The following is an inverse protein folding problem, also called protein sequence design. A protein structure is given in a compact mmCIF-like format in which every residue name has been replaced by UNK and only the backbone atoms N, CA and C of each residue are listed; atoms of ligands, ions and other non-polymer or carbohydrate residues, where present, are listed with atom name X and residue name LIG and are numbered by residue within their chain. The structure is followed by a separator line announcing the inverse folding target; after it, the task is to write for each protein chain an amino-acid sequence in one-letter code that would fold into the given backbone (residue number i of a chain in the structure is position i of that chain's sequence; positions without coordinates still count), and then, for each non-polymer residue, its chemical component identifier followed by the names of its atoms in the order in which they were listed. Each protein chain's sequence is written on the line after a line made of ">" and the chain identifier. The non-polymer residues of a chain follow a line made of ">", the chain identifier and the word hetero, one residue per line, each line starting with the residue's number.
data_IF_727179670567
#
_entry.id   IF_727179670567
#
_cell.length_a   1.000
_cell.length_b   1.000
_cell.length_c   1.000
_cell.angle_alpha   90.00
_cell.angle_beta   90.00
_cell.angle_gamma   90.00
#
_symmetry.space_group_name_H-M   'P 1'
#
loop_
_entity.id
_entity.type
_entity.pdbx_description
1 polymer ?
#
# COMPACT_ATOMS: atom_id res chain seq x y z
N UNK A 1 -4.03 22.02 10.14
CA UNK A 1 -3.85 23.13 9.49
C UNK A 1 -4.26 22.29 7.75
N UNK A 2 -4.96 22.94 7.65
CA UNK A 2 -5.49 22.72 5.90
C UNK A 2 -4.78 23.29 4.77
N UNK A 3 -4.76 22.63 4.04
CA UNK A 3 -3.61 23.30 2.54
C UNK A 3 -4.42 22.87 1.19
N UNK A 4 -4.89 23.69 0.44
CA UNK A 4 -5.63 23.60 -0.86
C UNK A 4 -4.67 23.94 -1.83
N UNK A 5 -4.88 23.15 -3.27
CA UNK A 5 -4.59 22.73 -4.28
C UNK A 5 -2.90 22.31 -4.11
N UNK A 6 -2.79 21.07 -3.79
CA UNK A 6 -1.21 20.50 -3.61
C UNK A 6 -1.12 20.10 -4.73
N UNK A 7 0.23 20.68 -5.91
CA UNK A 7 0.72 19.60 -6.64
C UNK A 7 2.11 19.21 -6.32
N UNK A 8 2.28 17.59 -6.90
CA UNK A 8 3.15 17.45 -7.17
C UNK A 8 3.60 16.53 -8.64
N UNK A 9 5.07 16.50 -8.95
CA UNK A 9 5.47 15.68 -10.58
C UNK A 9 6.12 14.99 -9.45
N UNK A 10 5.59 13.85 -10.41
CA UNK A 10 5.99 12.53 -10.34
C UNK A 10 6.59 12.18 -11.61
N UNK A 11 7.42 11.39 -11.53
CA UNK A 11 8.79 11.17 -13.11
C UNK A 11 7.84 10.09 -13.84
N UNK A 12 6.55 10.00 -13.98
CA UNK A 12 5.43 9.67 -14.63
C UNK A 12 4.31 10.63 -15.06
N UNK A 13 4.17 11.44 -14.50
CA UNK A 13 2.74 12.55 -14.64
C UNK A 13 2.97 13.56 -13.17
N UNK A 14 1.44 14.42 -13.35
CA UNK A 14 1.30 15.38 -12.71
C UNK A 14 0.38 14.90 -11.69
N UNK A 15 0.18 14.49 -10.07
CA UNK A 15 -0.76 14.23 -8.90
C UNK A 15 -1.08 16.09 -8.67
N UNK A 16 -2.57 15.91 -8.35
CA UNK A 16 -3.36 17.07 -7.84
C UNK A 16 -3.93 16.60 -6.64
N UNK A 17 -3.77 17.47 -5.82
CA UNK A 17 -5.00 16.95 -4.44
C UNK A 17 -5.82 18.17 -4.22
N UNK A 18 -6.74 18.70 -3.90
CA UNK A 18 -7.64 19.59 -3.95
C UNK A 18 -7.65 19.84 -2.64
N UNK A 19 -7.58 19.23 -1.67
CA UNK A 19 -7.57 19.41 -0.09
C UNK A 19 -6.80 18.54 0.73
N UNK A 20 -6.06 19.00 1.78
CA UNK A 20 -5.53 18.24 2.20
C UNK A 20 -5.88 19.00 4.04
N UNK A 21 -6.02 18.18 5.00
CA UNK A 21 -6.14 18.61 6.54
C UNK A 21 -5.28 17.49 6.88
N UNK A 22 -4.39 18.11 8.07
CA UNK A 22 -3.95 17.25 8.98
C UNK A 22 -4.23 17.86 10.38
N UNK A 23 -4.30 16.83 11.71
CA UNK A 23 -4.47 17.34 12.45
C UNK A 23 -3.60 15.94 13.82
N UNK A 24 -3.07 16.47 14.80
CA UNK A 24 -2.23 16.24 15.83
C UNK A 24 -3.02 16.10 16.89
N UNK A 25 -3.29 15.10 17.34
CA UNK A 25 -4.05 14.67 19.01
C UNK A 25 -3.14 14.27 19.98
N UNK A 26 -2.90 14.63 20.80
CA UNK A 26 -2.44 14.07 21.84
C UNK A 26 -3.59 13.38 22.63
N UNK A 27 -3.50 12.20 23.35
CA UNK A 27 -4.73 11.84 23.84
C UNK A 27 -3.85 11.34 25.12
N UNK A 28 -4.21 11.36 26.34
CA UNK A 28 -3.98 11.03 27.67
C UNK A 28 -2.95 9.45 27.18
N UNK A 29 -2.32 9.42 28.45
CA UNK A 29 -1.41 8.21 28.44
C UNK A 29 -0.35 8.17 27.28
N UNK A 30 0.48 9.05 27.03
CA UNK A 30 1.49 9.02 26.04
C UNK A 30 1.01 8.59 24.71
N UNK A 31 -0.20 8.50 24.31
CA UNK A 31 -0.85 7.91 22.92
C UNK A 31 -0.49 9.18 21.93
N UNK A 32 0.39 9.24 21.05
CA UNK A 32 0.06 10.26 19.69
C UNK A 32 -0.29 9.71 18.66
N UNK A 33 -1.52 10.91 18.57
CA UNK A 33 -2.21 10.42 17.09
C UNK A 33 -2.36 11.56 16.40
N UNK A 34 -1.72 11.23 14.81
CA UNK A 34 -1.66 11.92 13.65
C UNK A 34 -2.90 11.53 12.64
N UNK A 35 -3.54 12.42 11.61
CA UNK A 35 -4.22 12.14 11.28
C UNK A 35 -4.25 12.96 10.62
N UNK A 36 -4.30 12.45 8.64
CA UNK A 36 -4.51 12.95 7.47
C UNK A 36 -5.46 12.88 7.00
N UNK A 37 -6.12 13.64 6.14
CA UNK A 37 -7.21 13.09 5.22
C UNK A 37 -7.21 14.51 4.20
N UNK A 38 -6.68 13.58 2.94
CA UNK A 38 -6.59 14.80 1.38
C UNK A 38 -8.44 14.35 0.91
N UNK A 39 -8.80 14.98 -0.12
CA UNK A 39 -9.50 14.64 -0.74
C UNK A 39 -9.19 15.85 -2.19
N UNK A 40 -9.66 14.69 -3.43
CA UNK A 40 -9.94 15.28 -4.79
C UNK A 40 -8.10 14.84 -5.13
N UNK A 41 -8.14 13.57 -5.70
CA UNK A 41 -6.89 13.22 -5.90
C UNK A 41 -7.04 12.86 -7.44
N UNK A 42 -6.53 13.61 -8.19
CA UNK A 42 -5.89 13.69 -9.72
C UNK A 42 -4.94 13.23 -10.24
N UNK A 43 -4.74 12.32 -11.21
CA UNK A 43 -3.99 12.37 -11.73
C UNK A 43 -3.77 12.07 -13.56
N UNK A 44 -2.66 12.59 -14.00
CA UNK A 44 -2.50 12.93 -15.18
C UNK A 44 -1.18 12.85 -15.80
N UNK A 45 -0.46 11.34 -16.56
CA UNK A 45 0.18 11.29 -17.02
C UNK A 45 1.21 12.60 -17.99
N UNK A 46 1.89 12.85 -18.04
CA UNK A 46 2.53 13.82 -18.73
C UNK A 46 2.18 13.80 -20.26
N UNK A 47 2.97 12.68 -20.79
CA UNK A 47 3.61 12.14 -22.18
C UNK A 47 3.02 11.66 -23.19
N UNK A 48 1.95 11.04 -22.69
CA UNK A 48 0.94 10.33 -24.13
C UNK A 48 -0.69 10.68 -23.77
N UNK A 49 -1.63 10.50 -24.41
CA UNK A 49 -2.85 10.19 -24.64
C UNK A 49 -3.34 8.55 -24.20
N UNK A 50 -2.55 8.24 -22.86
CA UNK A 50 -3.05 7.67 -22.02
C UNK A 50 -4.51 7.60 -21.88
N UNK A 51 -5.67 6.90 -22.04
CA UNK A 51 -7.25 6.92 -21.55
C UNK A 51 -7.20 7.04 -19.67
N UNK A 52 -6.23 7.27 -19.03
CA UNK A 52 -6.05 7.10 -17.51
C UNK A 52 -6.25 8.21 -16.97
N UNK A 53 -7.62 8.90 -17.04
CA UNK A 53 -8.06 10.40 -16.69
C UNK A 53 -8.21 9.64 -15.09
N UNK A 54 -7.56 9.63 -14.05
CA UNK A 54 -8.38 9.32 -12.77
C UNK A 54 -8.17 11.26 -12.56
N UNK A 55 -10.32 11.61 -12.89
CA UNK A 55 -10.63 12.94 -12.07
C UNK A 55 -11.38 11.99 -10.60
N UNK A 56 -10.65 12.15 -10.10
CA UNK A 56 -11.10 11.57 -8.58
C UNK A 56 -11.47 13.05 -7.25
N UNK A 57 -12.34 13.91 -7.90
CA UNK A 57 -12.89 15.16 -7.20
C UNK A 57 -13.70 14.48 -6.04
N UNK A 58 -14.13 13.10 -6.28
CA UNK A 58 -14.85 12.59 -4.95
C UNK A 58 -14.01 11.14 -4.88
N UNK A 59 -13.04 11.23 -4.69
CA UNK A 59 -11.75 10.46 -4.05
C UNK A 59 -11.16 11.30 -2.68
N UNK A 60 -10.37 10.01 -1.74
CA UNK A 60 -10.42 10.41 -0.91
C UNK A 60 -8.99 9.46 -0.46
N UNK A 61 -8.14 10.23 0.80
CA UNK A 61 -7.19 9.50 1.42
C UNK A 61 -6.99 9.86 2.76
N UNK A 62 -6.97 8.86 3.70
CA UNK A 62 -7.34 9.05 5.06
C UNK A 62 -6.10 8.28 5.41
N UNK A 63 -5.31 8.81 6.45
CA UNK A 63 -4.14 8.03 6.92
C UNK A 63 -4.15 8.30 8.68
N UNK A 64 -4.05 7.51 9.51
CA UNK A 64 -4.23 7.70 10.97
C UNK A 64 -3.05 6.73 11.54
N UNK A 65 -1.84 7.52 12.18
CA UNK A 65 -0.80 7.09 13.01
C UNK A 65 -1.14 6.80 13.92
N UNK A 66 -0.94 6.24 15.02
CA UNK A 66 -0.71 6.29 16.35
C UNK A 66 0.47 5.79 16.88
N UNK A 67 1.18 6.62 17.40
CA UNK A 67 2.45 6.27 18.21
C UNK A 67 2.23 6.03 20.02
N UNK A 68 2.14 4.64 20.48
CA UNK A 68 2.14 4.76 21.76
C UNK A 68 3.69 4.54 22.16
N UNK A 69 4.00 5.93 22.95
CA UNK A 69 5.29 5.88 23.71
C UNK A 69 5.69 4.84 24.87
N UNK A 70 4.77 4.36 25.62
CA UNK A 70 4.72 2.97 26.93
C UNK A 70 5.05 1.94 26.34
N UNK A 71 4.57 1.99 25.19
CA UNK A 71 4.54 0.43 24.38
C UNK A 71 5.49 0.42 23.35
N UNK A 72 6.20 1.00 23.05
CA UNK A 72 7.03 1.94 22.03
C UNK A 72 6.77 0.68 20.57
N UNK A 73 5.23 1.47 20.46
CA UNK A 73 4.42 0.78 19.35
C UNK A 73 4.26 1.91 17.87
N UNK A 74 4.10 1.59 17.10
CA UNK A 74 3.66 2.66 15.75
C UNK A 74 2.55 1.64 15.31
N UNK A 75 1.23 2.48 15.37
CA UNK A 75 0.47 1.68 13.90
C UNK A 75 -0.02 2.42 13.18
N UNK A 76 -0.33 2.51 11.88
CA UNK A 76 -0.97 3.06 11.04
C UNK A 76 -1.57 2.53 9.68
N UNK A 77 -2.95 3.24 9.76
CA UNK A 77 -3.67 2.99 8.83
C UNK A 77 -4.02 3.91 8.06
N UNK A 78 -4.18 3.70 6.53
CA UNK A 78 -4.02 4.55 5.59
C UNK A 78 -5.29 3.63 4.50
N UNK A 79 -6.37 4.55 4.25
CA UNK A 79 -7.58 4.10 3.36
C UNK A 79 -7.38 5.41 2.10
N UNK A 80 -7.43 4.73 0.67
CA UNK A 80 -7.32 5.27 -0.57
C UNK A 80 -8.79 5.05 -1.41
N UNK A 81 -9.95 6.09 -1.24
CA UNK A 81 -11.11 5.55 -2.12
C UNK A 81 -10.65 6.66 -3.63
N UNK A 82 -10.51 5.40 -4.46
CA UNK A 82 -11.16 6.40 -6.17
C UNK A 82 -12.56 5.85 -5.99
N UNK A 83 -13.87 6.67 -6.65
CA UNK A 83 -14.80 5.99 -6.85
C UNK A 83 -14.87 5.17 -7.68
N UNK A 84 -15.43 3.97 -8.00
CA UNK A 84 -15.26 3.53 -9.91
C UNK A 84 -14.22 2.74 -10.30
N UNK A 85 -12.95 2.89 -9.31
CA UNK A 85 -11.71 2.80 -9.68
C UNK A 85 -11.43 1.94 -9.15
N UNK A 86 -10.74 1.73 -7.62
CA UNK A 86 -9.99 1.54 -6.28
C UNK A 86 -10.72 2.35 -5.11
N UNK A 87 -10.68 0.83 -4.06
CA UNK A 87 -10.38 1.06 -2.85
C UNK A 87 -9.15 0.04 -2.57
N UNK A 88 -8.42 1.20 -1.79
CA UNK A 88 -7.05 0.36 -0.86
C UNK A 88 -7.51 0.76 0.47
N UNK A 89 -6.95 -0.53 1.18
CA UNK A 89 -6.44 0.27 2.70
C UNK A 89 -5.48 -0.43 3.04
N UNK A 90 -4.42 -0.16 3.77
CA UNK A 90 -3.12 -0.55 4.40
C UNK A 90 -3.10 0.01 6.13
N UNK A 91 -2.70 -1.41 6.61
CA UNK A 91 -2.22 -1.32 7.83
C UNK A 91 -1.01 -1.51 8.39
N UNK A 92 -0.09 -1.53 8.94
CA UNK A 92 0.90 -1.66 9.70
C UNK A 92 1.19 -1.76 10.78
N UNK A 93 1.59 -2.51 11.65
CA UNK A 93 2.38 -2.65 13.33
C UNK A 93 3.35 -2.55 12.92
N UNK A 94 4.41 -1.21 13.99
CA UNK A 94 5.39 -1.04 14.10
C UNK A 94 5.68 -1.48 15.46
N UNK A 95 7.25 -1.99 15.82
CA UNK A 95 7.62 -1.78 17.40
C UNK A 95 9.13 -0.99 17.08
N UNK A 96 9.06 -0.16 17.62
CA UNK A 96 10.30 0.58 17.75
C UNK A 96 11.49 -0.14 19.07
N UNK A 97 12.52 -0.09 18.69
CA UNK A 97 13.73 -0.20 20.09
C UNK A 97 13.89 1.25 20.95
N UNK A 98 13.69 0.19 21.89
CA UNK A 98 13.19 0.73 23.49
C UNK A 98 14.84 2.15 23.82
N UNK A 99 15.94 2.16 22.63
CA UNK A 99 16.64 2.92 22.67
C UNK A 99 17.53 3.93 22.14
N UNK A 100 16.22 4.29 21.20
CA UNK A 100 16.21 5.27 19.91
C UNK A 100 14.55 5.14 19.68
N UNK A 101 13.89 6.34 19.82
CA UNK A 101 12.39 6.64 19.44
C UNK A 101 12.31 7.29 18.11
N UNK A 102 13.23 7.74 18.00
CA UNK A 102 13.12 9.00 16.17
C UNK A 102 13.95 8.08 15.19
N UNK A 103 14.73 7.06 15.70
CA UNK A 103 15.73 6.53 14.25
C UNK A 103 14.80 5.04 13.36
N UNK A 104 14.27 5.94 11.89
CA UNK A 104 13.73 4.37 11.63
C UNK A 104 14.54 3.15 11.42
N UNK A 105 15.84 3.32 11.32
CA UNK A 105 16.91 1.84 11.51
C UNK A 105 16.30 1.12 12.74
N UNK A 106 15.79 1.60 14.10
CA UNK A 106 15.73 0.78 15.23
C UNK A 106 14.08 0.26 15.05
N UNK A 107 13.25 0.11 13.86
CA UNK A 107 12.47 -0.09 13.89
C UNK A 107 11.91 -1.57 13.15
N UNK A 108 11.30 -2.36 13.86
CA UNK A 108 10.76 -3.93 12.98
C UNK A 108 9.37 -4.28 13.11
N UNK A 109 8.73 -3.83 11.51
CA UNK A 109 7.27 -4.91 11.50
C UNK A 109 7.14 -6.17 12.05
N UNK A 110 6.05 -5.59 12.84
CA UNK A 110 5.54 -7.05 13.46
C UNK A 110 4.15 -7.17 12.54
N UNK A 111 3.31 -6.61 11.85
CA UNK A 111 2.78 -7.06 10.66
C UNK A 111 1.99 -5.57 10.00
N UNK A 112 1.61 -6.38 8.82
CA UNK A 112 0.98 -5.50 7.68
C UNK A 112 -0.07 -6.41 7.41
N UNK A 113 -1.61 -5.60 7.11
CA UNK A 113 -2.89 -5.60 6.42
C UNK A 113 -2.95 -4.97 5.15
N UNK A 114 -3.35 -6.07 4.24
CA UNK A 114 -3.26 -4.78 2.89
C UNK A 114 -4.73 -5.44 2.10
N UNK A 115 -5.65 -4.39 2.01
CA UNK A 115 -6.69 -4.61 1.13
C UNK A 115 -7.07 -4.44 -0.29
N UNK A 116 -7.21 -4.37 -1.11
CA UNK A 116 -7.87 -4.13 -2.74
C UNK A 116 -8.56 -4.13 -2.89
N UNK A 117 -9.16 -3.33 -3.77
CA UNK A 117 -10.55 -3.59 -4.57
C UNK A 117 -10.56 -2.72 -5.82
N UNK A 118 -10.28 -3.21 -6.54
CA UNK A 118 -10.10 -2.24 -7.58
C UNK A 118 -9.93 -2.97 -9.43
N UNK A 119 -11.13 -3.33 -9.78
CA UNK A 119 -11.03 -4.21 -11.05
C UNK A 119 -10.64 -3.43 -12.53
N UNK A 120 -10.94 -1.70 -12.29
CA UNK A 120 -10.88 -0.72 -13.52
C UNK A 120 -8.91 -0.61 -13.07
N UNK A 121 -8.55 -0.42 -11.51
CA UNK A 121 -7.53 -0.48 -11.88
C UNK A 121 -6.04 -1.46 -11.97
N UNK A 122 -6.75 -2.35 -11.57
CA UNK A 122 -5.63 -3.70 -12.27
C UNK A 122 -5.91 -3.83 -14.20
N UNK A 123 -6.70 -3.85 -14.46
CA UNK A 123 -6.63 -3.30 -15.91
C UNK A 123 -5.78 -2.46 -16.55
N UNK A 124 -5.70 -1.04 -15.72
CA UNK A 124 -4.33 0.42 -16.15
C UNK A 124 -3.72 0.47 -15.29
N UNK A 125 -3.15 -0.67 -14.43
CA UNK A 125 -1.61 -0.93 -13.41
C UNK A 125 -0.73 -0.65 -14.34
N UNK A 126 -0.71 -1.87 -15.48
CA UNK A 126 0.44 -1.76 -16.35
C UNK A 126 0.79 -0.33 -17.59
N UNK A 127 -0.23 0.31 -17.95
CA UNK A 127 -0.01 1.98 -18.29
C UNK A 127 0.43 2.85 -17.18
N UNK A 128 0.13 2.39 -15.92
CA UNK A 128 0.43 3.54 -14.61
C UNK A 128 2.01 3.49 -14.38
N UNK A 129 2.10 2.04 -14.72
CA UNK A 129 3.65 1.82 -14.10
C UNK A 129 4.99 2.23 -15.13
N UNK A 130 6.02 2.21 -14.61
CA UNK A 130 7.15 2.71 -15.57
C UNK A 130 7.64 1.86 -16.44
N UNK A 131 8.12 1.74 -17.91
CA UNK A 131 8.38 1.62 -19.19
C UNK A 131 8.42 -0.54 -18.86
N UNK A 132 9.49 -0.63 -17.81
CA UNK A 132 10.48 -1.74 -17.35
C UNK A 132 9.47 -2.62 -16.92
N UNK A 133 8.98 -2.21 -15.73
CA UNK A 133 7.47 -2.45 -14.74
C UNK A 133 6.09 -3.14 -15.81
N UNK A 134 5.75 -2.42 -16.54
CA UNK A 134 4.99 -2.15 -17.57
C UNK A 134 5.29 -3.55 -18.75
N UNK A 135 6.26 -3.74 -18.92
CA UNK A 135 6.43 -4.48 -20.22
C UNK A 135 6.20 -6.44 -19.43
N UNK A 136 7.17 -6.03 -17.91
CA UNK A 136 6.62 -7.34 -17.03
C UNK A 136 5.43 -7.84 -16.88
N UNK A 137 4.49 -6.92 -16.41
CA UNK A 137 3.04 -6.69 -16.35
C UNK A 137 1.96 -7.18 -17.74
N UNK A 138 2.10 -6.32 -18.36
CA UNK A 138 1.51 -6.61 -19.96
C UNK A 138 1.70 -8.02 -20.45
N UNK A 139 3.14 -8.43 -20.50
CA UNK A 139 3.28 -9.86 -21.47
C UNK A 139 2.78 -10.93 -20.28
N UNK A 140 1.92 -11.06 -19.58
CA UNK A 140 1.55 -11.57 -18.52
C UNK A 140 2.46 -12.60 -17.59
N UNK A 141 3.70 -12.05 -17.88
CA UNK A 141 5.16 -12.61 -17.15
C UNK A 141 4.56 -12.78 -15.37
N UNK A 142 4.34 -11.43 -15.14
CA UNK A 142 3.22 -11.34 -13.45
C UNK A 142 2.49 -12.41 -13.02
N UNK A 143 1.67 -12.67 -13.91
CA UNK A 143 0.62 -13.30 -13.66
C UNK A 143 0.81 -14.98 -14.06
N UNK A 144 1.60 -15.48 -14.64
CA UNK A 144 2.69 -16.51 -14.93
C UNK A 144 3.49 -16.94 -13.51
N UNK A 145 4.10 -16.33 -13.02
CA UNK A 145 4.98 -16.11 -11.96
C UNK A 145 3.67 -16.20 -10.69
N UNK A 146 2.80 -15.21 -10.67
CA UNK A 146 1.78 -15.26 -9.13
C UNK A 146 1.66 -16.80 -9.36
N UNK A 147 0.98 -17.49 -10.29
CA UNK A 147 0.43 -18.36 -10.25
C UNK A 147 1.22 -19.67 -10.28
N UNK A 148 2.96 -19.53 -10.62
CA UNK A 148 3.60 -20.80 -9.91
C UNK A 148 3.87 -20.53 -8.67
N UNK A 149 3.98 -19.51 -8.37
CA UNK A 149 4.38 -18.85 -6.45
C UNK A 149 2.95 -19.44 -6.06
N UNK A 150 1.40 -19.21 -6.33
CA UNK A 150 0.38 -20.14 -6.03
C UNK A 150 0.65 -21.95 -5.77
N UNK A 151 1.29 -21.96 -6.71
CA UNK A 151 1.33 -23.44 -6.78
C UNK A 151 2.18 -24.05 -5.74
N UNK A 152 3.52 -23.41 -5.21
CA UNK A 152 4.54 -23.50 -4.72
C UNK A 152 4.12 -23.41 -2.98
N UNK A 153 3.56 -22.06 -2.77
CA UNK A 153 2.90 -21.45 -1.78
C UNK A 153 1.70 -21.42 -1.62
N UNK A 154 0.64 -22.32 -0.93
CA UNK A 154 -0.51 -21.86 -1.60
C UNK A 154 -1.40 -20.93 -0.64
N UNK A 155 -0.71 -20.20 -0.15
CA UNK A 155 -1.54 -19.11 0.59
C UNK A 155 -1.72 -17.81 -0.17
N UNK A 156 -0.83 -18.02 -1.54
CA UNK A 156 -1.16 -17.02 -2.37
C UNK A 156 -2.22 -17.46 -3.72
N UNK A 157 -2.91 -18.29 -3.77
CA UNK A 157 -3.84 -18.98 -4.31
C UNK A 157 -4.65 -18.13 -5.09
N UNK A 158 -5.71 -17.37 -2.94
CA UNK A 158 -6.35 -16.26 -3.40
C UNK A 158 -5.95 -15.09 -3.98
N UNK A 159 -4.77 -14.86 -4.00
CA UNK A 159 -4.27 -13.33 -4.68
C UNK A 159 -4.32 -13.83 -6.35
N UNK A 160 -3.45 -14.87 -6.74
CA UNK A 160 -4.01 -15.17 -8.45
C UNK A 160 -4.93 -15.73 -8.62
N UNK A 161 -6.05 -15.97 -8.02
CA UNK A 161 -7.51 -15.97 -8.35
C UNK A 161 -8.05 -14.68 -8.62
N UNK A 162 -7.67 -13.71 -7.65
CA UNK A 162 -8.36 -12.22 -7.62
C UNK A 162 -7.90 -11.67 -8.70
N UNK A 163 -6.48 -11.50 -9.07
CA UNK A 163 -5.86 -11.04 -9.96
C UNK A 163 -6.27 -11.52 -11.94
N UNK A 164 -6.84 -12.45 -11.45
CA UNK A 164 -7.35 -13.46 -13.01
C UNK A 164 -8.82 -12.83 -13.24
N UNK A 165 -10.18 -12.67 -12.12
CA UNK A 165 -11.08 -12.17 -12.28
C UNK A 165 -11.74 -11.53 -11.34
N UNK A 166 -11.18 -10.14 -10.90
CA UNK A 166 -11.48 -9.50 -9.64
C UNK A 166 -12.28 -9.18 -9.51
N UNK A 167 -13.81 -8.97 -10.74
CA UNK A 167 -15.38 -9.07 -10.22
C UNK A 167 -16.03 -8.58 -9.63
N UNK A 168 -15.48 -6.75 -8.81
CA UNK A 168 -15.91 -6.08 -7.79
C UNK A 168 -15.62 -7.01 -6.58
N UNK A 169 -14.86 -8.32 -6.49
CA UNK A 169 -14.27 -8.81 -5.01
C UNK A 169 -12.91 -7.72 -4.31
N UNK A 170 -12.77 -8.24 -2.88
CA UNK A 170 -11.81 -7.62 -2.60
C UNK A 170 -10.64 -8.55 -2.39
N UNK A 171 -9.62 -8.09 -2.35
CA UNK A 171 -8.27 -8.85 -2.11
C UNK A 171 -7.83 -8.38 -0.42
N UNK A 172 -7.30 -9.50 0.44
CA UNK A 172 -7.18 -8.90 1.68
C UNK A 172 -5.89 -9.77 1.36
N UNK A 173 -4.87 -9.36 2.08
CA UNK A 173 -2.87 -9.78 2.72
C UNK A 173 -3.05 -9.51 4.01
N UNK A 174 -2.76 -10.49 4.57
CA UNK A 174 -2.41 -9.99 5.68
C UNK A 174 -1.13 -10.95 5.93
N UNK A 175 0.11 -10.19 6.58
CA UNK A 175 1.21 -10.65 7.01
C UNK A 175 1.56 -10.23 8.41
N UNK A 176 2.00 -11.62 9.31
CA UNK A 176 2.09 -11.63 10.85
C UNK A 176 3.60 -12.88 10.70
N UNK A 177 4.32 -12.07 10.61
CA UNK A 177 5.56 -12.62 10.96
C UNK A 177 6.10 -12.93 11.96
N UNK A 178 6.60 -14.72 12.46
CA UNK A 178 6.64 -15.24 13.33
C UNK A 178 7.53 -14.45 14.48
N UNK A 179 8.69 -13.91 13.69
CA UNK A 179 9.28 -12.95 15.14
C UNK A 179 9.25 -11.14 13.96
N UNK A 180 9.51 -9.98 14.67
CA UNK A 180 9.44 -8.72 14.33
C UNK A 180 10.96 -8.50 13.15
N UNK A 181 10.44 -8.39 12.63
CA UNK A 181 11.35 -8.32 11.20
C UNK A 181 11.83 -6.65 11.20
N UNK A 182 13.19 -6.15 11.00
CA UNK A 182 13.92 -4.81 10.53
C UNK A 182 13.37 -4.46 9.26
N UNK A 183 12.78 -2.86 9.27
CA UNK A 183 12.48 -2.35 8.40
C UNK A 183 13.67 -1.99 6.97
N UNK A 184 14.70 -2.46 7.40
CA UNK A 184 15.84 -2.71 6.95
C UNK A 184 15.72 -3.26 6.01
N UNK A 185 15.02 -4.97 6.26
CA UNK A 185 15.17 -5.84 5.77
C UNK A 185 13.93 -6.09 4.89
N UNK A 186 12.32 -5.19 4.85
CA UNK A 186 11.71 -4.82 3.99
C UNK A 186 11.86 -4.44 2.81
N UNK A 187 13.25 -3.19 3.23
CA UNK A 187 13.26 -2.16 2.17
C UNK A 187 14.12 -3.12 1.01
N UNK A 188 14.63 -4.47 1.33
CA UNK A 188 15.53 -5.14 0.92
C UNK A 188 14.11 -5.75 -0.51
N UNK A 189 13.04 -5.68 0.12
CA UNK A 189 11.85 -6.20 -1.15
C UNK A 189 11.60 -5.47 -2.44
N UNK A 190 11.65 -3.82 -2.20
CA UNK A 190 11.76 -3.03 -3.12
C UNK A 190 12.76 -3.07 -4.23
N UNK A 191 14.01 -3.47 -3.57
CA UNK A 191 15.29 -3.97 -4.57
C UNK A 191 15.29 -4.70 -5.32
N UNK A 192 14.93 -6.52 -4.59
CA UNK A 192 14.67 -7.62 -5.23
C UNK A 192 13.84 -7.91 -4.73
N UNK A 193 12.51 -8.09 -5.32
CA UNK A 193 11.19 -8.60 -5.16
C UNK A 193 11.00 -10.16 -5.18
N UNK A 194 12.10 -10.99 -5.93
CA UNK A 194 12.20 -12.42 -5.27
C UNK A 194 12.66 -12.93 -4.08
N UNK A 195 13.94 -11.88 -3.43
CA UNK A 195 14.98 -11.83 -2.39
C UNK A 195 13.19 -11.88 -1.35
N UNK A 196 12.70 -10.43 -1.53
CA UNK A 196 11.62 -10.19 -0.67
C UNK A 196 10.43 -10.92 -0.23
N UNK A 197 10.04 -12.02 -1.75
CA UNK A 197 9.24 -12.93 -1.62
C UNK A 197 9.39 -14.42 -0.03
N UNK A 198 10.78 -14.23 0.09
CA UNK A 198 11.16 -14.98 1.20
C UNK A 198 10.65 -15.00 2.42
N UNK A 199 10.63 -13.43 2.64
CA UNK A 199 9.79 -13.27 3.88
C UNK A 199 8.65 -13.76 4.10
N UNK A 200 7.69 -13.73 3.52
CA UNK A 200 6.62 -14.29 3.09
C UNK A 200 6.06 -15.73 2.87
N UNK A 201 6.51 -16.06 3.46
CA UNK A 201 6.07 -18.07 3.44
C UNK A 201 4.74 -17.96 4.21
N UNK A 202 4.02 -18.97 4.03
CA UNK A 202 2.92 -19.92 4.41
C UNK A 202 2.42 -19.18 6.02
N UNK A 203 3.19 -19.22 6.52
CA UNK A 203 3.17 -19.36 7.85
C UNK A 203 2.73 -17.87 9.01
N UNK A 204 3.07 -17.22 7.42
CA UNK A 204 3.33 -15.49 7.89
C UNK A 204 2.74 -14.79 7.11
N UNK A 205 2.02 -15.23 6.08
CA UNK A 205 1.39 -14.50 5.24
C UNK A 205 -0.18 -15.53 5.21
N UNK A 206 -1.40 -14.48 5.12
CA UNK A 206 -2.38 -15.46 4.69
C UNK A 206 -3.54 -14.18 3.73
N UNK A 207 -3.77 -15.02 2.95
CA UNK A 207 -4.23 -14.00 2.01
C UNK A 207 -6.15 -14.31 1.64
N UNK A 208 -6.82 -13.87 1.17
CA UNK A 208 -8.21 -13.96 1.19
C UNK A 208 -9.12 -13.18 0.24
N UNK A 209 -10.03 -13.45 -0.22
CA UNK A 209 -10.88 -12.95 -1.38
C UNK A 209 -12.13 -12.99 -1.01
N UNK A 210 -13.12 -11.65 -0.77
CA UNK A 210 -14.63 -11.40 -0.31
C UNK A 210 -14.91 -11.12 -2.27
#
# INVERSE_FOLDING_TARGET
>A
MAVHGVNAFSSGGRVLIDDITFENKLENHGVLENLLHAKGLHYRKSEENLPVHLDGKNSTLEQATYLDTNKNKIKSNISIEIPDYASFHFYIELLKSEKEPYNTDNQSLKSMRFSLKGDRFLQTLPKLLPTGLASYLSDGRFYLALQELAQSEPAYAPAADYVHAPNNRTLSIDFVPSRPIPLSAVSLISKSPLAGMMFFNQHSISTSVQ
#
